data_IF_108351499594
#
_entry.id   IF_108351499594
#
_cell.length_a   1.000
_cell.length_b   1.000
_cell.length_c   1.000
_cell.angle_alpha   90.00
_cell.angle_beta   90.00
_cell.angle_gamma   90.00
#
_symmetry.space_group_name_H-M   'P 1'
#
loop_
_entity.id
_entity.type
_entity.pdbx_description
1 polymer ?
#
# COMPACT_ATOMS: atom_id res chain seq x y z
N UNK A 1 42.98 47.06 19.94
CA UNK A 1 41.74 46.47 19.65
C UNK A 1 41.01 46.47 18.47
N UNK A 2 41.62 47.51 17.65
CA UNK A 2 40.87 47.37 16.11
C UNK A 2 41.42 45.91 15.12
N UNK A 3 42.30 45.59 15.37
CA UNK A 3 42.76 44.21 14.54
C UNK A 3 42.54 42.66 15.22
N UNK A 4 42.14 42.54 16.29
CA UNK A 4 40.75 41.51 16.77
C UNK A 4 39.97 41.49 15.86
N UNK A 5 39.16 42.93 16.20
CA UNK A 5 37.42 43.16 15.53
C UNK A 5 37.55 42.24 13.85
N UNK A 6 38.80 42.70 13.16
CA UNK A 6 38.98 42.40 12.11
C UNK A 6 38.94 41.10 11.68
N UNK A 7 39.37 40.38 12.68
CA UNK A 7 39.78 38.69 12.91
C UNK A 7 38.46 37.94 12.68
N UNK A 8 37.80 38.43 13.72
CA UNK A 8 36.28 37.88 13.87
C UNK A 8 35.68 38.04 12.77
N UNK A 9 35.37 39.25 12.45
CA UNK A 9 34.98 39.98 10.75
C UNK A 9 35.28 38.90 9.59
N UNK A 10 36.17 38.86 9.14
CA UNK A 10 36.48 37.94 8.27
C UNK A 10 36.56 36.27 8.72
N UNK A 11 36.66 35.82 9.65
CA UNK A 11 36.51 34.41 9.65
C UNK A 11 34.82 34.24 10.39
N UNK A 12 34.10 35.03 10.40
CA UNK A 12 32.40 35.44 10.48
C UNK A 12 32.24 35.05 8.98
N UNK A 13 32.28 35.89 8.00
CA UNK A 13 32.44 35.73 6.25
C UNK A 13 32.29 34.62 5.92
N UNK A 14 33.36 33.93 6.17
CA UNK A 14 33.72 32.60 5.43
C UNK A 14 33.01 30.96 6.20
N UNK A 15 32.91 31.59 8.03
CA UNK A 15 31.75 30.65 8.52
C UNK A 15 30.28 30.44 8.02
N UNK A 16 30.05 31.65 7.44
CA UNK A 16 28.52 31.55 7.03
C UNK A 16 28.29 31.11 6.03
N UNK A 17 29.00 31.43 4.77
CA UNK A 17 29.30 31.32 3.06
C UNK A 17 29.09 29.78 2.96
N UNK A 18 29.85 28.86 3.78
CA UNK A 18 29.99 27.32 3.35
C UNK A 18 28.91 26.89 4.06
N UNK A 19 28.35 26.94 5.34
CA UNK A 19 27.01 26.17 5.52
C UNK A 19 25.81 26.20 4.63
N UNK A 20 25.61 27.51 4.77
CA UNK A 20 24.37 27.81 3.64
C UNK A 20 24.35 27.38 2.57
N UNK A 21 25.65 26.87 1.62
CA UNK A 21 26.02 26.32 0.55
C UNK A 21 25.69 24.82 1.01
N UNK A 22 25.92 23.96 1.87
CA UNK A 22 25.57 23.09 2.19
C UNK A 22 23.94 22.57 2.80
N UNK A 23 23.40 23.03 3.42
CA UNK A 23 21.81 23.30 3.91
C UNK A 23 21.32 23.37 2.16
N UNK A 24 21.07 24.29 1.43
CA UNK A 24 20.73 24.10 0.06
C UNK A 24 20.90 22.93 -0.65
N UNK A 25 21.68 22.29 -0.63
CA UNK A 25 22.10 21.01 -1.14
C UNK A 25 21.71 19.80 -0.68
N UNK A 26 21.38 19.90 0.84
CA UNK A 26 20.70 18.58 1.74
C UNK A 26 19.35 18.92 0.90
N UNK A 27 18.22 19.84 0.85
CA UNK A 27 16.92 20.37 0.55
C UNK A 27 16.95 19.89 -0.75
N UNK A 28 17.59 20.08 -1.29
CA UNK A 28 17.44 19.33 -3.09
C UNK A 28 17.49 17.75 -3.60
N UNK A 29 17.86 17.35 -2.19
CA UNK A 29 17.45 15.84 -2.52
C UNK A 29 16.11 15.31 -1.76
N UNK A 30 15.36 16.07 -1.56
CA UNK A 30 13.84 15.60 -1.67
C UNK A 30 13.59 15.34 -3.03
N UNK A 31 14.13 14.50 -3.86
CA UNK A 31 13.92 13.94 -4.54
C UNK A 31 12.47 13.46 -4.03
N UNK A 32 11.31 13.68 -5.01
CA UNK A 32 9.97 13.39 -5.06
C UNK A 32 10.29 12.01 -5.60
N UNK A 33 10.82 11.01 -4.88
CA UNK A 33 10.47 9.65 -5.23
C UNK A 33 9.08 9.47 -5.40
N UNK A 34 8.45 9.80 -6.47
CA UNK A 34 6.76 9.29 -6.77
C UNK A 34 6.57 8.22 -6.96
N UNK A 35 6.15 7.85 -5.17
CA UNK A 35 5.46 6.58 -5.09
C UNK A 35 4.88 5.95 -6.02
N UNK A 36 5.94 5.33 -6.33
CA UNK A 36 5.76 4.08 -7.75
C UNK A 36 4.55 3.01 -6.57
N UNK A 37 3.30 3.11 -7.15
CA UNK A 37 2.53 2.29 -6.96
C UNK A 37 2.46 1.53 -7.77
N UNK A 38 2.27 -0.19 -7.69
CA UNK A 38 2.01 -0.95 -8.74
C UNK A 38 1.09 -2.14 -7.46
N UNK A 39 -0.19 -2.53 -9.20
CA UNK A 39 -1.54 -3.21 -8.20
C UNK A 39 -1.55 -4.08 -9.20
N UNK A 40 -1.85 -5.53 -8.08
CA UNK A 40 -2.43 -6.75 -8.98
C UNK A 40 -3.78 -7.19 -8.08
N UNK A 41 -4.89 -8.06 -9.38
CA UNK A 41 -5.80 -7.80 -8.95
C UNK A 41 -6.57 -9.42 -9.41
N UNK A 42 -6.79 -9.95 -8.27
CA UNK A 42 -7.65 -11.32 -8.23
C UNK A 42 -9.10 -11.32 -7.68
N UNK A 43 -9.38 -12.33 -8.73
CA UNK A 43 -10.94 -13.19 -8.54
C UNK A 43 -11.47 -14.18 -8.53
N UNK A 44 -12.62 -14.01 -7.29
CA UNK A 44 -13.26 -15.32 -6.67
C UNK A 44 -14.58 -15.07 -7.22
N UNK A 45 -15.14 -16.75 -7.62
CA UNK A 45 -16.73 -16.81 -7.77
C UNK A 45 -17.61 -17.08 -6.88
N UNK A 46 -18.54 -16.55 -6.35
CA UNK A 46 -19.31 -17.05 -5.40
C UNK A 46 -19.87 -18.19 -5.68
N UNK A 47 -20.59 -19.29 -4.98
CA UNK A 47 -21.23 -20.49 -5.22
C UNK A 47 -22.54 -20.49 -5.54
N UNK A 48 -22.91 -19.25 -4.91
CA UNK A 48 -24.57 -19.06 -4.66
C UNK A 48 -24.60 -17.60 -5.50
N UNK A 49 -25.45 -17.81 -6.51
CA UNK A 49 -25.68 -16.63 -7.94
C UNK A 49 -24.07 -16.78 -8.78
N UNK A 50 -24.39 -15.22 -9.28
CA UNK A 50 -22.96 -15.64 -9.96
C UNK A 50 -21.71 -14.05 -9.37
N UNK A 51 -22.48 -14.02 -8.19
CA UNK A 51 -21.26 -12.78 -7.70
C UNK A 51 -20.24 -13.10 -7.54
N UNK A 52 -19.26 -11.90 -7.75
CA UNK A 52 -17.53 -11.95 -8.32
C UNK A 52 -16.98 -11.15 -7.10
N UNK A 53 -15.96 -11.58 -5.82
CA UNK A 53 -15.23 -11.09 -5.05
C UNK A 53 -13.74 -10.42 -5.85
N UNK A 54 -13.59 -9.57 -5.59
CA UNK A 54 -12.22 -8.75 -6.76
C UNK A 54 -11.55 -8.54 -5.50
N UNK A 55 -10.47 -8.99 -5.33
CA UNK A 55 -9.28 -8.18 -4.84
C UNK A 55 -8.13 -7.51 -5.32
N UNK A 56 -8.20 -6.04 -4.60
CA UNK A 56 -6.88 -5.27 -4.87
C UNK A 56 -5.88 -5.02 -4.66
N UNK A 57 -4.12 -5.71 -4.43
CA UNK A 57 -3.44 -5.45 -3.72
C UNK A 57 -2.43 -4.45 -4.42
N UNK A 58 -1.90 -3.21 -3.92
CA UNK A 58 -1.06 -2.19 -4.20
C UNK A 58 0.00 -2.18 -3.73
N UNK A 59 1.06 -1.88 -3.85
CA UNK A 59 2.51 -2.17 -3.08
C UNK A 59 2.79 -0.56 -3.46
N UNK A 60 3.33 0.10 -2.64
CA UNK A 60 3.99 1.49 -2.58
C UNK A 60 5.52 0.71 -2.67
N UNK A 61 5.84 1.01 -4.33
CA UNK A 61 7.40 0.38 -4.27
C UNK A 61 8.79 1.18 -3.46
N UNK A 62 8.27 2.90 -2.77
CA UNK A 62 9.19 3.51 -2.04
C UNK A 62 9.33 2.61 -0.72
N UNK A 63 8.02 2.62 0.13
CA UNK A 63 8.35 2.15 1.34
C UNK A 63 7.90 1.10 1.79
N UNK A 64 7.55 0.61 0.30
CA UNK A 64 7.23 -1.59 0.46
C UNK A 64 6.17 -2.04 0.90
N UNK A 65 5.25 -0.74 1.40
CA UNK A 65 4.09 -1.78 2.24
C UNK A 65 3.13 -1.81 1.37
N UNK A 66 2.43 -2.61 1.85
CA UNK A 66 0.85 -2.98 0.87
C UNK A 66 -0.40 -2.52 1.02
N UNK A 67 -1.16 -2.22 0.59
CA UNK A 67 -2.70 -2.03 0.47
C UNK A 67 -3.64 -2.72 -0.11
N UNK A 68 -4.89 -3.33 0.70
CA UNK A 68 -5.43 -4.02 0.30
C UNK A 68 -7.11 -3.40 -0.11
N UNK A 69 -7.71 -3.80 -1.23
CA UNK A 69 -9.17 -3.70 -1.40
C UNK A 69 -9.88 -4.45 -2.01
N UNK A 70 -10.92 -5.36 -1.43
CA UNK A 70 -11.48 -5.94 -1.87
C UNK A 70 -13.14 -5.48 -2.24
N UNK A 71 -13.82 -5.73 -3.67
CA UNK A 71 -15.17 -5.40 -4.09
C UNK A 71 -15.39 -6.58 -4.49
N UNK A 72 -17.16 -6.42 -3.87
CA UNK A 72 -18.18 -7.49 -4.57
C UNK A 72 -19.10 -7.32 -5.24
N UNK A 73 -18.88 -7.85 -6.52
CA UNK A 73 -20.17 -7.50 -7.14
C UNK A 73 -21.58 -8.90 -6.97
N UNK A 74 -23.18 -8.88 -6.49
CA UNK A 74 -23.21 -9.77 -5.70
C UNK A 74 -24.92 -9.72 -7.01
N UNK A 75 -24.76 -10.79 -8.03
CA UNK A 75 -26.30 -11.59 -8.54
C UNK A 75 -26.25 -12.66 -7.97
N UNK A 76 -27.07 -12.44 -6.38
CA UNK A 76 -27.72 -13.81 -5.38
C UNK A 76 -28.66 -14.25 -5.98
N UNK A 77 -29.33 -15.56 -6.08
CA UNK A 77 -30.74 -16.34 -6.26
C UNK A 77 -31.03 -15.76 -5.79
N UNK A 78 -32.54 -16.07 -5.88
CA UNK A 78 -34.04 -15.16 -5.20
C UNK A 78 -33.82 -15.63 -4.43
N UNK A 79 -34.16 -15.38 -2.54
CA UNK A 79 -34.39 -15.79 -1.42
C UNK A 79 -32.71 -15.36 -0.86
N UNK A 80 -31.64 -15.61 -1.91
CA UNK A 80 -30.26 -15.26 -0.44
C UNK A 80 -30.17 -14.05 -0.73
N UNK A 81 -29.12 -13.51 0.45
CA UNK A 81 -28.18 -12.09 0.47
C UNK A 81 -26.99 -12.38 0.86
N UNK A 82 -26.05 -12.10 0.13
CA UNK A 82 -24.45 -11.84 0.94
C UNK A 82 -24.06 -10.43 1.81
N UNK A 83 -23.61 -10.55 2.70
CA UNK A 83 -22.44 -9.69 2.88
C UNK A 83 -21.00 -10.00 3.24
N UNK A 84 -20.49 -8.48 3.05
CA UNK A 84 -18.90 -8.61 3.11
C UNK A 84 -18.39 -7.57 1.85
N UNK A 85 -17.51 -7.69 1.65
CA UNK A 85 -16.75 -8.77 1.77
C UNK A 85 -15.58 -8.50 3.04
N UNK A 86 -15.30 -9.66 3.54
CA UNK A 86 -14.94 -9.57 4.83
C UNK A 86 -13.14 -10.28 4.48
N UNK A 87 -12.69 -9.28 5.21
CA UNK A 87 -11.25 -9.13 4.98
C UNK A 87 -10.45 -9.98 5.91
N UNK A 88 -9.22 -10.72 5.81
CA UNK A 88 -8.52 -11.30 6.36
C UNK A 88 -7.08 -10.53 6.42
N UNK A 89 -6.51 -9.88 7.89
CA UNK A 89 -4.85 -9.64 7.97
C UNK A 89 -3.96 -10.65 6.71
N UNK A 90 -3.63 -9.55 5.93
CA UNK A 90 -2.66 -9.81 5.27
C UNK A 90 -1.32 -10.96 5.52
N UNK A 91 -0.57 -12.05 5.07
CA UNK A 91 0.72 -12.52 5.47
C UNK A 91 1.92 -12.42 5.00
N UNK A 92 2.69 -11.95 5.14
CA UNK A 92 3.60 -11.26 4.27
C UNK A 92 4.77 -11.89 4.40
N UNK A 93 5.22 -12.88 2.94
CA UNK A 93 6.97 -13.50 3.15
C UNK A 93 7.52 -12.76 2.14
N UNK A 94 8.65 -13.60 1.60
CA UNK A 94 9.72 -12.97 0.72
C UNK A 94 9.88 -11.56 1.01
N UNK A 95 10.78 -11.17 2.00
CA UNK A 95 11.27 -9.91 2.71
C UNK A 95 10.07 -9.18 2.40
N UNK A 96 8.60 -9.34 1.98
CA UNK A 96 7.55 -8.42 1.79
C UNK A 96 7.54 -8.59 0.60
N UNK A 97 8.03 -8.79 -0.68
CA UNK A 97 7.63 -9.08 -1.47
C UNK A 97 6.63 -9.80 -2.12
N UNK A 98 6.38 -11.26 -1.35
CA UNK A 98 4.98 -11.54 -1.53
C UNK A 98 3.84 -11.50 -0.40
N UNK A 99 2.49 -11.54 -0.93
CA UNK A 99 1.20 -11.01 0.32
C UNK A 99 0.48 -11.72 -0.21
N UNK A 100 0.15 -13.19 0.85
CA UNK A 100 -1.41 -13.80 0.38
C UNK A 100 -2.30 -12.76 1.64
N UNK A 101 -3.59 -12.23 0.91
CA UNK A 101 -4.29 -11.87 1.53
C UNK A 101 -5.98 -12.51 1.42
N UNK A 102 -6.70 -12.89 2.61
CA UNK A 102 -7.71 -13.51 2.66
C UNK A 102 -8.84 -12.74 2.52
N UNK A 103 -10.30 -13.12 1.18
CA UNK A 103 -11.19 -12.48 1.42
C UNK A 103 -12.10 -13.17 1.13
N UNK A 104 -13.12 -12.97 2.06
CA UNK A 104 -14.75 -14.06 1.83
C UNK A 104 -16.25 -13.03 2.07
N UNK A 105 -17.12 -13.92 1.54
CA UNK A 105 -18.10 -13.52 2.05
C UNK A 105 -19.13 -14.46 3.49
N UNK A 106 -19.99 -13.81 3.45
CA UNK A 106 -21.31 -14.60 4.19
C UNK A 106 -22.49 -14.38 3.38
N UNK A 107 -23.00 -16.02 3.55
CA UNK A 107 -24.18 -15.97 2.52
C UNK A 107 -25.54 -16.18 3.48
N UNK A 108 -26.42 -15.53 3.46
CA UNK A 108 -27.82 -15.61 4.26
C UNK A 108 -29.24 -16.07 3.91
N UNK A 109 -30.43 -16.80 3.92
CA UNK A 109 -31.09 -16.71 3.67
C UNK A 109 -32.22 -15.55 4.23
N UNK A 110 -33.56 -15.51 3.70
CA UNK A 110 -34.77 -15.14 3.75
C UNK A 110 -34.44 -14.66 5.08
N UNK A 111 -34.46 -15.48 6.28
CA UNK A 111 -34.62 -15.47 7.75
C UNK A 111 -33.48 -14.76 8.21
N UNK A 112 -32.79 -14.40 7.79
CA UNK A 112 -31.31 -13.40 8.50
C UNK A 112 -30.70 -14.61 8.71
N UNK A 113 -30.79 -15.94 8.60
CA UNK A 113 -29.60 -17.02 9.13
C UNK A 113 -28.62 -17.34 7.99
N UNK A 114 -27.59 -17.22 8.57
CA UNK A 114 -26.05 -17.54 7.64
C UNK A 114 -26.19 -19.35 7.57
N UNK A 115 -26.59 -18.94 5.78
CA UNK A 115 -25.76 -20.41 5.56
C UNK A 115 -24.86 -20.85 5.01
N UNK A 116 -24.02 -20.19 4.49
CA UNK A 116 -23.01 -20.61 4.49
C UNK A 116 -22.01 -19.27 4.28
N UNK A 117 -20.24 -19.80 4.84
CA UNK A 117 -19.49 -18.50 4.28
C UNK A 117 -18.18 -18.82 3.47
N UNK A 118 -17.96 -18.53 2.63
CA UNK A 118 -16.76 -19.00 1.89
C UNK A 118 -15.85 -17.44 2.07
N UNK A 119 -14.36 -17.94 0.94
CA UNK A 119 -13.79 -17.29 0.76
C UNK A 119 -12.40 -17.83 0.12
N UNK A 120 -11.29 -16.96 -0.21
CA UNK A 120 -10.47 -17.25 -1.05
C UNK A 120 -9.12 -16.37 -0.45
N UNK A 121 -8.29 -17.18 -0.58
CA UNK A 121 -6.72 -16.79 -0.50
C UNK A 121 -5.88 -16.37 -1.61
N UNK A 122 -5.77 -15.10 -1.64
CA UNK A 122 -5.28 -14.61 -2.62
C UNK A 122 -3.86 -14.27 -2.88
N UNK A 123 -2.70 -15.07 -3.44
CA UNK A 123 -1.18 -14.59 -3.10
C UNK A 123 -0.82 -13.58 -4.19
N UNK A 124 -0.43 -12.21 -3.97
CA UNK A 124 0.28 -11.38 -4.97
C UNK A 124 1.67 -11.34 -5.20
N UNK A 125 2.25 -11.44 -5.92
CA UNK A 125 3.40 -11.27 -5.72
C UNK A 125 4.32 -10.06 -6.57
N UNK A 126 5.46 -8.99 -5.95
CA UNK A 126 6.13 -8.05 -6.60
C UNK A 126 7.03 -8.77 -7.02
N UNK A 127 7.30 -8.93 -8.32
CA UNK A 127 8.69 -9.04 -8.60
C UNK A 127 8.95 -7.80 -9.33
N UNK A 128 9.53 -6.97 -8.42
CA UNK A 128 10.31 -5.58 -8.85
C UNK A 128 11.63 -6.28 -10.14
N UNK A 129 11.26 -5.74 -11.14
CA UNK A 129 11.66 -4.95 -12.40
C UNK A 129 12.82 -4.16 -11.32
N UNK A 130 14.31 -4.22 -11.31
CA UNK A 130 14.75 -3.67 -11.10
C UNK A 130 14.99 -1.95 -11.61
N UNK A 131 14.08 -0.68 -11.12
CA UNK A 131 13.92 0.14 -11.73
C UNK A 131 15.54 0.97 -11.52
N UNK A 132 16.64 1.10 -12.26
CA UNK A 132 17.70 1.38 -12.10
C UNK A 132 18.99 0.96 -11.09
#
# INVERSE_FOLDING_TARGET
MKEIMNFFRENYKKAIVVPMLCIGLLCSMSTAFAATSASKTKNWSCIYGSGTITDTATRNTTTGSWSFRATRTANMDANFSASGPLLGQPVLTNDGNTATHFVGIAVYNQLGSQVTSGGASFTFNWNGSSVY
#
